data_IF_307352999797
#
_entry.id   IF_307352999797
#
_cell.length_a   1.000
_cell.length_b   1.000
_cell.length_c   1.000
_cell.angle_alpha   90.00
_cell.angle_beta   90.00
_cell.angle_gamma   90.00
#
_symmetry.space_group_name_H-M   'P 1'
#
loop_
_entity.id
_entity.type
_entity.pdbx_description
1 polymer ?
#
# COMPACT_ATOMS: atom_id res chain seq x y z
N UNK A 1 -13.46 21.76 -49.41
CA UNK A 1 -13.43 21.54 -48.12
C UNK A 1 -13.18 20.87 -47.13
N UNK A 2 -11.57 20.46 -46.63
CA UNK A 2 -10.93 19.68 -45.71
C UNK A 2 -12.15 19.68 -44.30
N UNK A 3 -12.65 18.42 -44.25
CA UNK A 3 -13.19 17.99 -43.00
C UNK A 3 -11.95 18.04 -41.57
N UNK A 4 -11.57 19.06 -40.59
CA UNK A 4 -10.89 18.92 -39.75
C UNK A 4 -11.51 17.44 -39.26
N UNK A 5 -10.96 16.47 -38.83
CA UNK A 5 -10.83 15.70 -37.87
C UNK A 5 -11.00 16.19 -36.90
N UNK A 6 -12.03 15.67 -36.27
CA UNK A 6 -11.79 16.31 -34.36
C UNK A 6 -11.10 15.61 -34.00
N UNK A 7 -10.48 16.06 -32.61
CA UNK A 7 -9.26 15.30 -32.17
C UNK A 7 -10.16 14.22 -31.03
N UNK A 8 -8.99 12.97 -31.67
CA UNK A 8 -9.83 11.48 -30.94
C UNK A 8 -10.25 12.50 -29.08
N UNK A 9 -11.19 11.74 -28.29
CA UNK A 9 -10.91 12.42 -27.19
C UNK A 9 -9.62 11.55 -26.60
N UNK A 10 -9.12 12.32 -26.02
CA UNK A 10 -8.14 11.58 -25.07
C UNK A 10 -8.35 11.33 -23.45
N UNK A 11 -9.29 10.23 -23.65
CA UNK A 11 -9.92 10.02 -22.68
C UNK A 11 -9.81 9.97 -21.12
N UNK A 12 -10.14 11.08 -20.81
CA UNK A 12 -9.62 12.00 -19.24
C UNK A 12 -9.79 10.35 -18.27
N UNK A 13 -8.93 10.11 -17.48
CA UNK A 13 -9.26 9.15 -16.57
C UNK A 13 -10.04 9.66 -15.22
N UNK A 14 -11.10 9.05 -15.48
CA UNK A 14 -11.85 9.18 -14.38
C UNK A 14 -11.51 9.44 -12.70
N UNK A 15 -11.92 10.57 -12.12
CA UNK A 15 -11.21 10.77 -11.00
C UNK A 15 -11.15 9.59 -10.27
N UNK A 16 -9.96 9.52 -8.65
CA UNK A 16 -10.45 8.47 -7.97
C UNK A 16 -11.49 8.29 -7.08
N UNK A 17 -12.38 7.06 -6.95
CA UNK A 17 -13.30 7.43 -6.48
C UNK A 17 -13.49 6.72 -4.59
N UNK A 18 -13.77 7.54 -4.09
CA UNK A 18 -13.77 6.81 -2.45
C UNK A 18 -14.97 6.41 -2.19
N UNK A 19 -15.38 5.24 -1.54
CA UNK A 19 -16.06 4.59 -1.27
C UNK A 19 -16.38 4.83 0.24
N UNK A 20 -17.70 5.54 0.66
CA UNK A 20 -17.99 5.69 2.35
C UNK A 20 -19.34 4.88 2.26
N UNK A 21 -19.04 4.22 3.37
CA UNK A 21 -20.77 3.72 3.96
C UNK A 21 -20.23 3.50 5.88
N UNK A 22 -21.11 4.48 6.42
CA UNK A 22 -20.89 4.49 7.92
C UNK A 22 -21.59 3.42 8.32
N UNK A 23 -22.64 2.22 8.27
CA UNK A 23 -22.77 0.61 8.61
C UNK A 23 -21.48 -0.19 7.92
N UNK A 24 -20.64 0.35 6.96
CA UNK A 24 -19.56 -0.41 6.65
C UNK A 24 -18.00 -0.20 8.02
N UNK A 25 -18.33 1.42 7.83
CA UNK A 25 -17.51 1.52 8.88
C UNK A 25 -17.86 0.96 10.10
N UNK A 26 -18.92 1.14 10.87
CA UNK A 26 -19.39 0.68 12.22
C UNK A 26 -18.78 -1.14 12.21
N UNK A 27 -19.45 -1.73 10.92
CA UNK A 27 -19.05 -3.02 11.26
C UNK A 27 -17.68 -3.25 10.92
N UNK A 28 -17.19 -2.58 9.87
CA UNK A 28 -15.35 -3.03 9.95
C UNK A 28 -14.52 -2.59 11.67
N UNK A 29 -15.79 -2.30 12.78
CA UNK A 29 -15.16 -1.13 14.02
C UNK A 29 -14.96 -2.36 15.02
N UNK A 30 -16.98 -3.12 14.62
CA UNK A 30 -17.27 -4.20 15.60
C UNK A 30 -16.50 -5.59 15.27
N UNK A 31 -15.52 -5.53 14.15
CA UNK A 31 -14.76 -7.44 14.03
C UNK A 31 -13.60 -7.09 14.77
N UNK A 32 -13.84 -8.47 15.70
CA UNK A 32 -12.49 -9.33 16.56
C UNK A 32 -11.38 -9.17 15.35
N UNK A 33 -10.39 -8.49 16.15
CA UNK A 33 -9.02 -9.31 15.42
C UNK A 33 -8.90 -10.54 15.61
N UNK A 34 -8.85 -11.49 14.22
CA UNK A 34 -8.48 -12.57 14.53
C UNK A 34 -7.36 -13.07 15.05
N UNK A 35 -6.87 -13.50 16.06
CA UNK A 35 -5.80 -13.50 16.80
C UNK A 35 -4.80 -14.62 15.90
N UNK A 36 -3.08 -14.61 16.12
CA UNK A 36 -2.67 -15.33 15.10
C UNK A 36 -3.34 -14.86 13.66
N UNK A 37 -3.87 -14.78 13.09
CA UNK A 37 -4.02 -14.54 11.57
C UNK A 37 -3.05 -14.02 10.44
N UNK A 38 -2.55 -12.65 11.48
CA UNK A 38 -1.39 -12.32 10.91
C UNK A 38 0.02 -13.26 10.52
N UNK A 39 0.03 -14.06 11.40
CA UNK A 39 1.20 -15.17 11.29
C UNK A 39 1.18 -15.81 10.79
N UNK A 40 0.17 -16.50 10.80
CA UNK A 40 -0.58 -17.72 9.76
C UNK A 40 -0.91 -17.28 8.55
N UNK A 41 -1.15 -15.86 8.31
CA UNK A 41 -0.87 -15.18 6.33
C UNK A 41 0.82 -14.76 6.61
N UNK A 42 1.56 -14.47 7.07
CA UNK A 42 3.02 -14.08 7.42
C UNK A 42 3.48 -15.74 6.95
N UNK A 43 3.26 -16.84 7.68
CA UNK A 43 3.66 -18.49 7.65
C UNK A 43 3.77 -18.99 6.10
N UNK A 44 2.52 -18.30 5.91
CA UNK A 44 1.92 -18.56 4.61
C UNK A 44 2.51 -18.56 3.44
N UNK A 45 2.77 -16.79 3.63
CA UNK A 45 3.84 -15.78 2.19
C UNK A 45 5.40 -16.21 2.99
N UNK A 46 6.06 -16.75 3.92
CA UNK A 46 7.08 -17.41 4.42
C UNK A 46 7.13 -19.05 3.46
N UNK A 47 6.18 -19.62 3.24
CA UNK A 47 6.20 -21.25 3.19
C UNK A 47 6.24 -21.07 1.43
N UNK A 48 5.19 -19.78 0.98
CA UNK A 48 5.27 -19.56 -0.37
C UNK A 48 6.77 -18.74 -0.92
N UNK A 49 7.13 -18.15 -0.17
CA UNK A 49 7.92 -17.23 -0.32
C UNK A 49 7.75 -15.73 -0.81
N UNK A 50 7.13 -15.38 -0.73
CA UNK A 50 6.20 -14.16 -1.15
C UNK A 50 6.72 -12.89 -1.02
N UNK A 51 7.43 -12.46 0.35
CA UNK A 51 7.79 -11.57 1.07
C UNK A 51 9.02 -11.13 0.02
N UNK A 52 9.40 -11.55 -0.72
CA UNK A 52 10.59 -11.24 -1.38
C UNK A 52 10.82 -11.03 -3.24
N UNK A 53 9.79 -10.05 -3.37
CA UNK A 53 9.01 -9.89 -4.62
C UNK A 53 9.04 -8.45 -5.15
N UNK A 54 9.60 -7.73 -3.81
CA UNK A 54 9.74 -5.93 -3.74
C UNK A 54 10.63 -5.37 -5.15
N UNK A 55 10.93 -6.56 -5.78
CA UNK A 55 11.46 -5.73 -7.78
C UNK A 55 10.81 -6.68 -8.04
N UNK A 56 10.04 -7.16 -8.39
CA UNK A 56 8.83 -8.25 -9.35
C UNK A 56 8.11 -7.89 -10.37
N UNK A 57 7.06 -6.39 -9.18
CA UNK A 57 6.06 -5.66 -10.17
C UNK A 57 6.28 -5.87 -11.38
N UNK A 58 7.15 -5.55 -11.85
CA UNK A 58 7.85 -5.17 -13.17
C UNK A 58 7.56 -6.64 -14.04
N UNK A 59 8.40 -7.65 -13.83
CA UNK A 59 8.09 -9.17 -14.04
C UNK A 59 6.76 -10.00 -13.97
N UNK A 60 5.83 -9.05 -12.75
CA UNK A 60 3.94 -9.63 -13.05
C UNK A 60 3.47 -8.88 -14.09
N UNK A 61 3.83 -7.43 -14.32
CA UNK A 61 3.12 -6.84 -14.97
C UNK A 61 3.03 -7.76 -16.60
N UNK A 62 4.32 -7.57 -16.75
CA UNK A 62 4.74 -8.52 -18.21
C UNK A 62 3.96 -9.87 -18.59
N UNK A 63 4.40 -10.86 -17.31
CA UNK A 63 3.94 -11.91 -17.46
C UNK A 63 2.67 -12.68 -17.45
N UNK A 64 1.52 -11.30 -16.59
CA UNK A 64 0.70 -11.76 -16.36
C UNK A 64 -0.69 -10.86 -17.38
N UNK A 65 -0.24 -9.76 -17.74
CA UNK A 65 -0.70 -8.77 -18.65
C UNK A 65 -1.93 -8.13 -17.68
N UNK A 66 -1.69 -7.90 -16.71
CA UNK A 66 -3.02 -7.25 -16.21
C UNK A 66 -4.06 -6.06 -16.80
N UNK A 67 -5.47 -6.52 -16.46
CA UNK A 67 -6.27 -5.89 -17.54
C UNK A 67 -6.82 -4.48 -15.57
N UNK A 68 -6.62 -5.14 -14.58
CA UNK A 68 -7.31 -4.22 -13.34
C UNK A 68 -6.56 -4.64 -12.49
N UNK A 69 -5.87 -3.77 -11.13
CA UNK A 69 -5.29 -4.25 -10.10
C UNK A 69 -6.15 -4.32 -8.33
N UNK A 70 -6.23 -4.96 -7.78
CA UNK A 70 -6.38 -4.57 -6.49
C UNK A 70 -5.06 -4.90 -5.46
N UNK A 71 -5.08 -3.64 -4.88
CA UNK A 71 -3.89 -3.12 -4.33
C UNK A 71 -3.91 -2.84 -2.33
N UNK A 72 -4.02 -4.32 -1.90
CA UNK A 72 -4.01 -3.96 -0.80
C UNK A 72 -2.98 -3.10 0.09
N UNK A 73 -3.16 -2.06 0.85
CA UNK A 73 -2.25 -1.16 1.37
C UNK A 73 -2.20 -1.44 3.19
N UNK A 74 -2.24 -2.59 3.80
CA UNK A 74 -1.70 -2.45 5.03
C UNK A 74 -1.03 -1.70 5.63
N UNK A 75 -1.26 -1.01 7.29
CA UNK A 75 -0.10 -0.70 7.68
C UNK A 75 0.28 -1.28 8.93
N UNK A 76 0.37 -2.20 8.65
CA UNK A 76 0.84 -3.14 9.91
C UNK A 76 2.61 -3.08 9.87
N UNK A 77 2.79 -2.71 8.36
CA UNK A 77 4.25 -2.38 7.64
C UNK A 77 5.64 -1.61 8.52
N UNK A 78 4.41 -0.49 8.94
CA UNK A 78 4.86 0.30 9.34
C UNK A 78 5.86 0.60 10.97
N UNK A 79 6.63 1.75 10.86
CA UNK A 79 7.59 1.56 12.02
C UNK A 79 6.32 2.16 12.85
N UNK A 80 6.58 1.55 14.41
CA UNK A 80 5.86 2.00 15.59
C UNK A 80 4.59 0.49 15.33
N UNK A 81 4.39 -0.45 14.55
CA UNK A 81 3.17 -1.31 15.37
C UNK A 81 3.46 -1.90 15.88
N UNK A 82 1.90 -2.03 16.59
CA UNK A 82 2.40 -3.65 17.90
C UNK A 82 2.92 -5.59 17.29
N UNK A 83 2.33 -4.64 15.96
CA UNK A 83 2.95 -6.59 15.24
C UNK A 83 4.53 -6.71 15.04
N UNK A 84 5.03 -5.42 15.12
CA UNK A 84 6.69 -5.71 15.46
C UNK A 84 7.66 -5.96 14.12
N UNK A 85 6.57 -6.26 12.99
CA UNK A 85 7.56 -7.14 11.91
C UNK A 85 8.48 -5.78 11.43
N UNK A 86 8.35 -4.76 10.38
CA UNK A 86 8.73 -3.91 9.68
C UNK A 86 9.04 -2.97 10.40
N UNK A 87 9.99 -2.09 9.44
CA UNK A 87 10.52 -0.65 9.81
C UNK A 87 10.07 0.46 9.09
N UNK A 88 8.61 0.38 7.94
CA UNK A 88 8.47 1.61 6.93
C UNK A 88 7.96 2.59 7.63
N UNK A 89 8.36 3.66 6.40
CA UNK A 89 7.67 4.69 6.80
C UNK A 89 6.00 4.99 5.19
N UNK A 90 5.39 5.63 5.62
CA UNK A 90 4.08 6.21 4.56
C UNK A 90 4.67 6.42 3.12
N UNK A 91 6.05 7.41 3.51
CA UNK A 91 6.77 7.73 2.22
C UNK A 91 6.74 6.33 1.58
N UNK A 92 7.97 5.22 2.26
CA UNK A 92 8.31 4.36 1.39
C UNK A 92 7.24 3.25 0.92
N UNK A 93 5.91 2.95 1.68
CA UNK A 93 4.44 2.75 1.15
C UNK A 93 4.13 3.46 -0.13
N UNK A 94 3.98 4.96 -0.26
CA UNK A 94 4.03 5.76 -0.87
C UNK A 94 4.85 5.65 -2.61
N UNK A 95 6.01 5.01 -1.92
CA UNK A 95 6.90 4.78 -3.75
C UNK A 95 6.08 3.13 -4.35
N UNK A 96 5.88 2.55 -3.83
CA UNK A 96 5.43 1.20 -4.65
C UNK A 96 3.39 1.30 -5.00
N UNK A 97 3.09 2.58 -3.97
CA UNK A 97 1.65 2.79 -5.07
C UNK A 97 1.66 3.72 -6.08
N UNK A 98 3.01 4.92 -6.01
CA UNK A 98 3.07 5.34 -6.95
C UNK A 98 3.75 4.54 -8.29
N UNK A 99 4.53 3.62 -7.99
CA UNK A 99 4.87 2.50 -9.09
C UNK A 99 3.49 1.80 -9.94
N UNK A 100 2.67 1.46 -9.49
CA UNK A 100 1.29 0.79 -9.62
C UNK A 100 0.80 1.42 -10.42
N UNK A 101 0.16 2.81 -9.81
CA UNK A 101 -0.37 3.81 -10.45
C UNK A 101 0.04 3.64 -11.41
N UNK A 102 1.05 4.16 -12.21
CA UNK A 102 1.65 4.53 -13.48
C UNK A 102 1.48 3.41 -14.39
N UNK A 103 0.86 2.47 -14.30
CA UNK A 103 0.10 1.52 -14.51
C UNK A 103 -0.28 1.52 -15.91
N UNK A 104 -1.34 2.75 -15.42
CA UNK A 104 -2.78 3.16 -15.99
C UNK A 104 -3.95 2.49 -16.00
N UNK A 105 -3.76 1.51 -14.94
CA UNK A 105 -4.91 0.14 -15.04
C UNK A 105 -6.14 0.38 -13.90
N UNK A 106 -7.24 0.05 -14.46
CA UNK A 106 -8.08 0.18 -13.28
C UNK A 106 -8.18 -0.31 -11.87
N UNK A 107 -7.90 0.45 -10.94
CA UNK A 107 -7.14 0.26 -9.57
C UNK A 107 -8.57 0.22 -8.16
N UNK A 108 -8.73 -0.84 -7.94
CA UNK A 108 -9.39 -1.06 -6.51
C UNK A 108 -8.38 -0.72 -5.14
N UNK A 109 -8.37 0.08 -4.46
CA UNK A 109 -6.88 0.22 -3.22
C UNK A 109 -8.08 0.15 -2.19
N UNK A 110 -7.30 -1.06 -1.36
CA UNK A 110 -8.00 -1.54 0.09
C UNK A 110 -7.09 -1.06 1.19
N UNK A 111 -7.41 -0.51 2.12
CA UNK A 111 -6.85 -1.03 3.60
C UNK A 111 -6.30 -2.38 4.07
N UNK A 112 -6.32 -2.86 5.20
CA UNK A 112 -6.18 -4.40 5.65
C UNK A 112 -5.61 -3.84 7.17
N UNK A 113 -4.82 -4.56 8.04
CA UNK A 113 -3.66 -4.39 8.92
C UNK A 113 -3.07 -3.29 9.04
N UNK A 114 -2.83 -2.90 10.42
CA UNK A 114 -2.81 -1.55 10.98
C UNK A 114 -3.16 -1.81 12.65
N UNK A 115 -2.56 -1.72 13.66
CA UNK A 115 -2.60 -1.95 14.77
C UNK A 115 -2.45 -0.77 15.86
N UNK A 116 -1.34 -0.04 15.66
CA UNK A 116 -1.28 1.59 15.81
C UNK A 116 -1.97 2.44 14.79
N UNK A 117 -3.51 2.49 15.66
CA UNK A 117 -4.66 3.37 15.05
C UNK A 117 -4.33 4.97 14.84
N UNK A 118 -3.54 5.32 15.13
CA UNK A 118 -2.79 7.11 14.85
C UNK A 118 -1.68 6.68 13.59
N UNK A 119 -0.67 6.06 14.26
CA UNK A 119 -0.05 5.67 12.91
C UNK A 119 -0.74 5.14 11.39
N UNK A 120 -1.89 3.92 11.53
CA UNK A 120 -2.69 3.54 10.66
C UNK A 120 -3.10 4.57 9.34
N UNK A 121 -4.37 5.94 10.64
CA UNK A 121 -4.67 6.77 10.09
C UNK A 121 -3.82 7.98 9.55
N UNK A 122 -2.73 8.03 10.10
CA UNK A 122 -1.38 8.48 9.38
C UNK A 122 -1.10 8.26 7.69
N UNK A 123 -0.40 6.99 8.32
CA UNK A 123 -0.59 6.33 6.76
C UNK A 123 -1.78 6.03 5.62
N UNK A 124 -2.66 6.03 6.04
CA UNK A 124 -3.54 5.72 4.77
C UNK A 124 -4.30 7.74 4.64
N UNK A 125 -3.85 8.51 5.24
CA UNK A 125 -4.48 9.72 4.67
C UNK A 125 -3.15 10.06 3.84
N UNK A 126 -1.67 9.64 3.93
CA UNK A 126 -0.93 10.16 3.21
C UNK A 126 -1.01 9.21 1.72
N UNK A 127 -1.25 8.29 1.96
CA UNK A 127 -1.58 7.43 0.79
C UNK A 127 -2.80 7.85 -0.11
N UNK A 128 -3.69 8.23 0.66
CA UNK A 128 -4.46 9.08 -0.29
C UNK A 128 -4.39 10.32 -0.68
N UNK A 129 -3.32 11.30 -0.02
CA UNK A 129 -3.03 12.54 -0.42
C UNK A 129 -2.14 11.93 -1.86
N UNK A 130 -1.60 10.74 -1.60
CA UNK A 130 -0.53 10.25 -3.27
C UNK A 130 -1.79 9.77 -4.00
N UNK A 131 -2.23 9.20 -4.11
CA UNK A 131 -3.64 8.75 -4.78
C UNK A 131 -4.16 10.73 -5.79
N UNK A 132 -4.38 11.11 -4.66
CA UNK A 132 -5.00 12.56 -5.00
C UNK A 132 -4.31 12.97 -5.77
N UNK A 133 -2.44 13.35 -5.95
CA UNK A 133 -1.51 13.96 -6.37
C UNK A 133 -1.34 15.08 -5.45
N UNK A 134 -2.27 14.93 -4.33
CA UNK A 134 -2.34 16.80 -3.49
C UNK A 134 -0.86 16.22 -2.19
N UNK A 135 0.00 17.04 -2.72
CA UNK A 135 0.88 17.19 -0.84
C UNK A 135 0.24 17.50 0.46
N UNK A 136 0.37 16.77 1.36
CA UNK A 136 -0.30 17.39 2.64
C UNK A 136 -0.02 17.89 3.36
N UNK A 137 0.21 19.17 4.47
CA UNK A 137 0.33 19.33 5.38
C UNK A 137 1.34 18.29 6.10
N UNK A 138 2.38 18.42 6.87
CA UNK A 138 2.86 17.83 7.86
C UNK A 138 2.09 17.93 9.18
N UNK A 139 1.56 19.07 9.66
CA UNK A 139 0.68 19.33 10.58
C UNK A 139 -0.84 19.17 10.22
N UNK A 140 -1.04 18.06 11.42
CA UNK A 140 -2.59 17.58 11.41
C UNK A 140 -3.56 18.68 11.46
N UNK A 141 -4.65 18.93 11.07
CA UNK A 141 -5.15 19.94 11.33
C UNK A 141 -6.49 19.44 12.22
N UNK A 142 -7.34 19.97 13.18
CA UNK A 142 -8.23 19.91 14.24
C UNK A 142 -9.37 18.82 13.71
N UNK A 143 -9.42 17.99 14.45
CA UNK A 143 -11.06 17.38 14.38
C UNK A 143 -10.98 16.42 15.32
N UNK A 144 -12.07 15.29 15.36
CA UNK A 144 -12.65 15.02 16.76
C UNK A 144 -11.44 13.92 17.53
N UNK A 145 -10.56 13.12 16.24
CA UNK A 145 -9.68 12.41 16.90
C UNK A 145 -8.30 13.32 17.35
N UNK A 146 -8.21 14.24 17.05
CA UNK A 146 -7.10 14.98 17.26
C UNK A 146 -6.09 14.73 18.19
N UNK A 147 -6.10 14.56 19.82
CA UNK A 147 -5.32 13.98 20.88
C UNK A 147 -4.78 12.82 20.71
N UNK A 148 -5.07 11.80 19.47
CA UNK A 148 -4.90 10.46 19.31
C UNK A 148 -3.16 10.94 19.12
N UNK A 149 -2.71 11.85 17.91
CA UNK A 149 -1.42 11.77 17.27
C UNK A 149 -0.99 12.34 18.19
N UNK A 150 -1.29 12.95 19.51
CA UNK A 150 0.06 13.13 20.49
C UNK A 150 1.07 12.12 20.34
N UNK A 151 2.36 12.54 21.03
CA UNK A 151 2.50 13.89 21.10
C UNK A 151 3.10 15.20 20.09
N UNK A 152 3.36 14.72 18.75
CA UNK A 152 3.80 15.19 17.64
C UNK A 152 2.90 16.38 16.87
N UNK A 153 1.92 15.33 17.11
CA UNK A 153 0.52 16.24 15.94
C UNK A 153 1.03 16.54 14.55
N UNK A 154 1.87 15.20 13.74
CA UNK A 154 2.29 15.78 13.10
C UNK A 154 1.96 14.02 11.68
N UNK A 155 1.94 14.20 10.76
CA UNK A 155 1.44 13.24 9.42
C UNK A 155 2.72 11.84 9.40
N UNK A 156 3.69 12.85 9.46
CA UNK A 156 5.19 11.65 9.23
C UNK A 156 5.17 10.74 10.18
N UNK A 157 5.94 9.97 9.63
CA UNK A 157 6.29 8.41 10.68
C UNK A 157 7.47 8.38 10.35
N UNK A 158 8.54 8.50 11.51
CA UNK A 158 9.82 8.09 11.63
C UNK A 158 10.30 6.57 11.77
N UNK A 159 11.18 6.32 10.99
CA UNK A 159 11.67 4.87 11.28
C UNK A 159 12.12 4.95 12.80
N UNK A 160 12.11 3.72 13.39
CA UNK A 160 12.94 3.39 14.47
C UNK A 160 13.86 2.97 14.52
N UNK A 161 14.69 2.91 15.78
CA UNK A 161 16.57 2.27 15.44
C UNK A 161 16.06 0.91 15.10
N UNK A 162 14.88 -0.18 14.43
CA UNK A 162 15.26 -1.46 14.65
C UNK A 162 16.19 -1.71 13.65
N UNK A 163 16.76 -2.68 13.54
CA UNK A 163 18.08 -3.36 12.73
C UNK A 163 17.69 -3.77 11.58
N UNK A 164 17.84 -3.73 10.36
CA UNK A 164 17.55 -4.71 9.14
C UNK A 164 18.25 -5.69 9.24
N UNK A 165 17.52 -7.03 9.16
CA UNK A 165 17.97 -7.77 9.06
C UNK A 165 17.91 -8.98 8.07
N UNK A 166 17.41 -7.91 6.96
CA UNK A 166 17.25 -8.33 5.27
C UNK A 166 18.84 -8.49 4.76
N UNK A 167 19.27 -9.80 4.73
CA UNK A 167 20.89 -9.67 4.19
C UNK A 167 21.14 -9.53 2.96
N UNK A 168 21.80 -8.91 2.20
CA UNK A 168 21.34 -8.53 0.51
C UNK A 168 21.43 -9.21 0.12
N UNK A 169 22.32 -10.67 -0.07
CA UNK A 169 22.97 -12.02 -0.50
C UNK A 169 21.14 -12.73 -0.78
N UNK A 170 20.56 -12.82 0.25
CA UNK A 170 19.61 -13.77 0.74
C UNK A 170 18.31 -12.73 -0.40
N UNK A 171 18.01 -11.56 -0.21
CA UNK A 171 17.12 -10.59 -0.97
C UNK A 171 17.22 -10.91 -2.46
N UNK A 172 18.45 -11.02 -2.10
CA UNK A 172 18.46 -11.16 -3.84
C UNK A 172 18.51 -12.83 -4.70
N UNK A 173 19.00 -13.55 -3.97
CA UNK A 173 18.75 -15.37 -4.06
C UNK A 173 16.85 -15.33 -4.31
N UNK A 174 16.54 -14.76 -3.58
CA UNK A 174 15.18 -15.20 -4.13
C UNK A 174 14.36 -13.82 -4.90
N UNK A 175 14.62 -12.95 -5.22
CA UNK A 175 14.27 -12.11 -6.26
C UNK A 175 14.30 -12.92 -7.56
N UNK A 176 15.79 -13.18 -7.53
CA UNK A 176 16.05 -14.99 -8.58
C UNK A 176 15.09 -15.74 -8.81
N UNK A 177 14.73 -16.71 -7.49
CA UNK A 177 13.89 -17.22 -7.34
C UNK A 177 12.10 -17.61 -8.22
N UNK A 178 11.60 -16.29 -7.67
CA UNK A 178 10.54 -15.86 -8.51
C UNK A 178 10.58 -15.56 -9.74
N UNK A 179 11.47 -14.86 -10.19
CA UNK A 179 11.79 -14.14 -11.70
C UNK A 179 11.85 -15.63 -12.57
N UNK A 180 12.29 -16.59 -12.12
CA UNK A 180 12.29 -17.76 -12.48
C UNK A 180 11.23 -18.61 -12.45
N UNK A 181 10.11 -18.56 -11.38
CA UNK A 181 8.82 -19.05 -11.62
C UNK A 181 8.33 -18.22 -12.61
N UNK A 182 8.39 -16.76 -12.94
CA UNK A 182 7.35 -15.82 -13.83
C UNK A 182 7.58 -16.48 -15.37
N UNK A 183 8.75 -17.39 -15.42
CA UNK A 183 8.74 -17.49 -16.38
C UNK A 183 7.93 -18.68 -17.19
N UNK A 184 7.45 -19.24 -16.08
CA UNK A 184 5.94 -20.74 -16.18
C UNK A 184 5.20 -20.09 -16.62
N UNK A 185 4.35 -18.56 -16.32
CA UNK A 185 3.28 -17.93 -16.35
C UNK A 185 3.43 -17.87 -18.07
N UNK A 186 1.99 -18.58 -18.28
CA UNK A 186 0.86 -18.95 -19.79
C UNK A 186 0.54 -17.58 -20.26
#
# INVERSE_FOLDING_TARGET
>A
MEESEEPADAGQSLPPVYIYSPEYVSVCDSLAKVPKRASMVHSLIEAYALHKQMSVLKEVYIAFNPKAVVLQLGADTIAGDPMCSFNMTPVGIGKCLKYILQWELATLILGGGGYNLANTARCWTYLTGVILGKTLSSEIPDHEFFTAYGPDYVLEITPSCRPDRNEPHRVQQILNYIKGNLKHVV
#
